data_IF_834394752205
#
_entry.id   IF_834394752205
#
_cell.length_a   1.000
_cell.length_b   1.000
_cell.length_c   1.000
_cell.angle_alpha   90.00
_cell.angle_beta   90.00
_cell.angle_gamma   90.00
#
_symmetry.space_group_name_H-M   'P 1'
#
loop_
_entity.id
_entity.type
_entity.pdbx_description
1 polymer ?
#
# COMPACT_ATOMS: atom_id res chain seq x y z
N UNK A 1 62.18 41.37 -42.19
CA UNK A 1 62.38 39.76 -41.63
C UNK A 1 60.72 39.74 -40.73
N UNK A 2 60.10 39.40 -41.54
CA UNK A 2 58.89 38.99 -40.38
C UNK A 2 58.67 37.92 -39.61
N UNK A 3 58.59 38.33 -38.31
CA UNK A 3 58.66 37.36 -37.01
C UNK A 3 57.23 36.90 -37.09
N UNK A 4 56.94 35.39 -37.32
CA UNK A 4 55.46 34.61 -37.10
C UNK A 4 55.32 34.63 -35.91
N UNK A 5 54.58 34.60 -34.84
CA UNK A 5 54.60 34.19 -33.28
C UNK A 5 53.15 33.54 -33.71
N UNK A 6 53.64 32.09 -33.34
CA UNK A 6 52.66 30.68 -33.68
C UNK A 6 51.97 30.77 -31.91
N UNK A 7 50.77 31.62 -31.56
CA UNK A 7 50.23 31.13 -30.72
C UNK A 7 49.54 30.08 -30.59
N UNK A 8 50.06 29.00 -29.78
CA UNK A 8 49.66 27.80 -29.68
C UNK A 8 48.08 28.14 -28.67
N UNK A 9 47.38 27.68 -29.28
CA UNK A 9 45.70 27.57 -28.31
C UNK A 9 46.38 26.22 -27.56
N UNK A 10 46.12 26.09 -26.10
CA UNK A 10 45.56 25.08 -25.77
C UNK A 10 44.66 25.60 -25.12
N UNK A 11 43.37 24.80 -25.91
CA UNK A 11 42.72 24.49 -25.25
C UNK A 11 42.15 23.14 -23.80
N UNK A 12 42.02 23.14 -22.54
CA UNK A 12 41.57 22.51 -21.88
C UNK A 12 40.43 21.26 -22.12
N UNK A 13 40.97 20.33 -22.92
CA UNK A 13 40.37 18.94 -23.02
C UNK A 13 39.95 18.97 -21.82
N UNK A 14 38.44 19.34 -21.33
CA UNK A 14 37.57 18.61 -20.08
C UNK A 14 37.37 16.90 -20.14
N UNK A 15 37.80 16.18 -20.01
CA UNK A 15 37.52 15.04 -19.75
C UNK A 15 36.49 15.00 -18.73
N UNK A 16 35.02 14.93 -18.99
CA UNK A 16 33.96 14.39 -18.35
C UNK A 16 34.37 12.82 -17.51
N UNK A 17 34.96 12.66 -16.48
CA UNK A 17 35.34 11.11 -15.67
C UNK A 17 33.40 11.16 -15.46
N UNK A 18 32.87 10.20 -16.23
CA UNK A 18 31.54 9.72 -15.47
C UNK A 18 31.63 8.84 -13.70
N UNK A 19 31.30 10.10 -12.80
CA UNK A 19 31.35 9.40 -11.57
C UNK A 19 30.52 8.35 -11.67
N UNK A 20 31.56 7.15 -11.38
CA UNK A 20 30.83 5.80 -11.25
C UNK A 20 30.14 6.18 -9.60
N UNK A 21 28.72 6.17 -10.02
CA UNK A 21 28.12 5.57 -8.65
C UNK A 21 28.70 4.61 -7.92
N UNK A 22 28.91 4.95 -6.44
CA UNK A 22 29.15 4.07 -5.83
C UNK A 22 27.65 3.29 -4.60
N UNK A 23 26.98 3.54 -5.53
CA UNK A 23 25.81 2.74 -5.16
C UNK A 23 25.43 1.33 -5.07
N UNK A 24 25.63 0.08 -4.38
CA UNK A 24 26.02 -1.05 -4.30
C UNK A 24 24.53 -1.56 -5.35
N UNK A 25 24.70 -2.38 -6.05
CA UNK A 25 23.46 -3.20 -6.85
C UNK A 25 23.03 -3.71 -5.98
N UNK A 26 21.58 -3.55 -6.25
CA UNK A 26 20.26 -4.05 -5.36
C UNK A 26 20.73 -5.86 -5.29
N UNK A 27 20.18 -6.27 -4.02
CA UNK A 27 20.31 -7.72 -4.05
C UNK A 27 18.80 -8.39 -5.15
N UNK A 28 19.71 -9.48 -5.26
CA UNK A 28 18.81 -10.31 -6.16
C UNK A 28 17.63 -10.57 -5.42
N UNK A 29 15.80 -10.21 -5.29
CA UNK A 29 15.55 -10.34 -4.37
C UNK A 29 14.35 -11.49 -5.39
N UNK A 30 13.78 -12.42 -4.66
CA UNK A 30 12.82 -13.83 -5.00
C UNK A 30 11.25 -12.85 -5.37
N UNK A 31 10.88 -11.76 -5.92
CA UNK A 31 9.95 -11.05 -6.01
C UNK A 31 9.01 -10.76 -7.38
N UNK A 32 8.14 -11.26 -7.20
CA UNK A 32 7.24 -10.65 -8.66
C UNK A 32 7.92 -8.99 -8.77
N UNK A 33 7.72 -8.34 -8.34
CA UNK A 33 7.73 -6.42 -8.15
C UNK A 33 8.20 -6.30 -6.57
N UNK A 34 8.87 -5.24 -7.33
CA UNK A 34 9.49 -4.20 -5.67
C UNK A 34 10.13 -2.91 -6.46
N UNK A 35 9.69 -1.90 -5.23
CA UNK A 35 9.94 -0.64 -5.51
C UNK A 35 10.78 -0.11 -4.61
N UNK A 36 11.69 0.14 -3.84
CA UNK A 36 12.08 1.07 -2.65
C UNK A 36 12.51 2.52 -3.42
N UNK A 37 11.35 4.09 -2.37
CA UNK A 37 12.14 4.72 -2.60
C UNK A 37 12.40 5.67 -1.44
N UNK A 38 13.31 6.91 -1.76
CA UNK A 38 13.75 7.73 -0.07
C UNK A 38 12.43 8.25 0.31
N UNK A 39 11.69 8.82 1.06
CA UNK A 39 10.62 9.13 1.45
C UNK A 39 10.60 10.70 1.07
N UNK A 40 11.45 11.06 1.72
CA UNK A 40 11.04 12.80 1.34
C UNK A 40 11.65 13.27 0.14
N UNK A 41 12.72 13.13 -0.87
CA UNK A 41 12.35 13.24 -2.25
C UNK A 41 12.07 12.31 -3.52
N UNK A 42 11.17 11.57 -2.90
CA UNK A 42 10.46 10.07 -4.09
C UNK A 42 12.05 9.84 -4.82
N UNK A 43 13.48 9.76 -4.82
CA UNK A 43 14.01 8.81 -5.20
C UNK A 43 13.85 7.67 -5.59
N UNK A 44 13.93 6.93 -6.53
CA UNK A 44 13.62 5.97 -6.58
C UNK A 44 15.43 5.06 -6.31
N UNK A 45 15.49 4.27 -5.26
CA UNK A 45 16.68 3.59 -4.69
C UNK A 45 16.91 1.94 -5.61
N UNK A 46 15.38 1.29 -6.08
CA UNK A 46 15.33 0.00 -6.45
C UNK A 46 14.54 -0.04 -6.57
N UNK A 47 14.11 -0.81 -7.85
CA UNK A 47 12.96 -1.15 -8.78
C UNK A 47 12.87 -2.76 -9.15
N UNK A 48 12.32 -3.30 -9.50
CA UNK A 48 11.78 -4.39 -10.71
C UNK A 48 10.26 -4.51 -10.50
N UNK A 49 10.05 -4.46 -12.17
CA UNK A 49 8.89 -4.74 -12.65
C UNK A 49 7.56 -3.77 -11.55
N UNK A 50 8.03 -2.42 -11.17
CA UNK A 50 6.83 -2.04 -10.28
C UNK A 50 5.99 -1.29 -10.93
N UNK A 51 5.99 -1.71 -11.82
CA UNK A 51 4.12 -1.12 -12.76
C UNK A 51 3.74 -2.07 -13.24
N UNK A 52 3.95 -3.38 -12.89
CA UNK A 52 3.27 -4.90 -13.21
C UNK A 52 1.93 -4.86 -12.13
N UNK A 53 0.67 -4.58 -12.38
CA UNK A 53 -0.24 -5.10 -11.81
C UNK A 53 -0.50 -6.16 -10.63
N UNK A 54 -0.23 -6.30 -9.53
CA UNK A 54 -0.39 -7.16 -8.43
C UNK A 54 -1.64 -7.39 -7.65
N UNK A 55 -1.89 -8.49 -7.08
CA UNK A 55 -3.01 -8.71 -6.11
C UNK A 55 -2.44 -7.94 -4.81
N UNK A 56 -2.85 -6.58 -4.34
CA UNK A 56 -2.72 -6.03 -3.09
C UNK A 56 -2.38 -6.82 -1.22
N UNK A 57 -3.15 -8.10 -2.23
CA UNK A 57 -3.39 -9.11 -0.63
C UNK A 57 -4.09 -8.31 0.97
N UNK A 58 -3.64 -8.52 1.86
CA UNK A 58 -4.05 -7.64 2.82
C UNK A 58 -3.71 -6.45 2.71
N UNK A 59 -3.68 -5.61 1.69
CA UNK A 59 -3.36 -4.25 1.78
C UNK A 59 -4.45 -3.65 1.31
N UNK A 60 -5.38 -4.22 0.90
CA UNK A 60 -6.86 -3.96 0.48
C UNK A 60 -7.69 -3.62 1.54
N UNK A 61 -6.65 -4.21 3.00
CA UNK A 61 -7.82 -3.74 4.16
C UNK A 61 -7.69 -2.10 4.25
N UNK A 62 -6.35 -1.37 3.94
CA UNK A 62 -6.42 0.29 4.04
C UNK A 62 -7.19 0.59 3.79
N UNK A 63 -7.53 0.28 2.59
CA UNK A 63 -9.20 1.13 1.92
C UNK A 63 -9.91 0.74 2.48
N UNK A 64 -10.48 -0.62 2.88
CA UNK A 64 -11.42 -0.92 3.56
C UNK A 64 -11.56 0.07 4.81
N UNK A 65 -10.18 0.03 5.74
CA UNK A 65 -10.62 0.79 6.99
C UNK A 65 -10.51 2.18 6.45
N UNK A 66 -9.96 2.62 5.52
CA UNK A 66 -10.54 4.57 5.17
C UNK A 66 -11.80 4.24 5.20
N UNK A 67 -12.57 3.54 4.24
CA UNK A 67 -14.09 3.56 3.94
C UNK A 67 -14.99 3.51 5.15
N UNK A 68 -14.61 2.30 6.08
CA UNK A 68 -15.06 2.61 7.33
C UNK A 68 -14.91 3.84 8.45
N UNK A 69 -13.73 4.28 7.95
CA UNK A 69 -13.06 5.55 9.00
C UNK A 69 -14.14 6.93 8.34
N UNK A 70 -14.06 7.09 6.94
CA UNK A 70 -15.37 8.39 6.42
C UNK A 70 -16.75 7.41 7.06
N UNK A 71 -17.21 6.20 6.63
CA UNK A 71 -18.57 6.29 7.47
C UNK A 71 -19.03 6.66 8.75
N UNK A 72 -17.69 6.18 9.83
CA UNK A 72 -17.92 7.08 11.16
C UNK A 72 -17.60 8.43 10.94
N UNK A 73 -16.96 9.38 10.31
CA UNK A 73 -16.65 10.96 10.09
C UNK A 73 -17.73 11.14 9.92
N UNK A 74 -18.70 10.99 9.23
CA UNK A 74 -19.83 11.06 8.60
C UNK A 74 -21.29 11.23 9.22
N UNK A 75 -20.90 10.12 10.45
CA UNK A 75 -22.09 9.61 11.09
C UNK A 75 -22.92 8.36 10.95
N UNK A 76 -22.96 8.30 9.65
CA UNK A 76 -23.79 7.12 9.72
C UNK A 76 -23.48 5.46 9.86
N UNK A 77 -22.46 5.65 10.48
CA UNK A 77 -21.97 4.58 11.50
C UNK A 77 -21.74 5.01 13.38
N UNK A 78 -21.62 4.40 13.95
CA UNK A 78 -20.62 4.31 14.90
C UNK A 78 -19.85 3.62 15.79
N UNK A 79 -19.07 3.69 16.53
CA UNK A 79 -18.22 2.96 16.79
C UNK A 79 -18.62 1.99 18.28
N UNK A 80 -19.74 2.50 18.71
CA UNK A 80 -20.15 1.60 19.67
C UNK A 80 -21.60 0.77 18.89
N UNK A 81 -21.56 0.98 17.63
CA UNK A 81 -23.29 0.17 16.54
C UNK A 81 -22.40 -1.95 17.21
N UNK A 82 -23.59 -2.42 17.14
CA UNK A 82 -23.72 -3.93 17.23
C UNK A 82 -23.60 -4.41 16.03
N UNK A 83 -22.81 -4.71 15.22
CA UNK A 83 -22.92 -5.14 13.96
C UNK A 83 -23.23 -7.16 14.35
N UNK A 84 -24.45 -7.72 13.55
CA UNK A 84 -24.54 -9.04 13.48
C UNK A 84 -23.91 -9.90 12.78
N UNK A 85 -23.29 -10.58 12.93
CA UNK A 85 -22.04 -11.26 12.17
C UNK A 85 -23.10 -12.04 11.33
N UNK A 86 -22.72 -12.37 10.22
CA UNK A 86 -23.26 -13.25 9.09
C UNK A 86 -22.64 -14.60 9.17
N UNK A 87 -23.00 -16.11 8.73
CA UNK A 87 -22.24 -17.29 8.10
C UNK A 87 -21.10 -16.98 7.35
N UNK A 88 -21.71 -16.01 6.36
CA UNK A 88 -20.61 -15.59 5.08
C UNK A 88 -19.45 -15.01 6.11
N UNK A 89 -19.15 -14.07 7.04
CA UNK A 89 -18.23 -13.43 7.42
C UNK A 89 -18.12 -14.67 8.51
N UNK A 90 -18.46 -15.53 9.30
CA UNK A 90 -17.63 -16.52 10.26
C UNK A 90 -17.10 -17.34 9.11
N UNK A 91 -17.23 -17.37 8.30
CA UNK A 91 -16.93 -18.69 7.52
C UNK A 91 -15.87 -18.34 6.40
N UNK A 92 -15.69 -17.10 6.33
CA UNK A 92 -14.61 -16.28 5.41
C UNK A 92 -13.48 -17.38 5.78
N UNK A 93 -12.04 -17.45 4.86
CA UNK A 93 -10.70 -18.08 5.38
C UNK A 93 -9.81 -17.27 5.52
N UNK A 94 -8.65 -17.67 6.01
CA UNK A 94 -7.05 -16.64 6.02
C UNK A 94 -7.26 -15.81 8.07
N UNK A 95 -6.31 -14.95 7.31
CA UNK A 95 -6.55 -14.16 8.74
C UNK A 95 -7.51 -13.74 9.67
N UNK A 96 -7.85 -13.91 10.58
CA UNK A 96 -9.74 -14.28 11.38
C UNK A 96 -9.14 -13.43 12.77
N UNK A 97 -10.33 -12.86 13.19
CA UNK A 97 -10.45 -12.23 15.03
C UNK A 97 -11.12 -13.40 15.27
N UNK A 98 -11.65 -14.18 14.40
CA UNK A 98 -12.45 -15.56 15.19
C UNK A 98 -14.42 -15.04 15.45
N UNK A 99 -14.76 -14.37 15.28
CA UNK A 99 -16.11 -13.95 15.52
C UNK A 99 -16.77 -15.32 15.09
N UNK A 100 -18.34 -15.36 15.75
CA UNK A 100 -19.24 -16.17 15.51
C UNK A 100 -20.31 -15.63 14.77
N UNK A 101 -21.09 -16.72 14.06
CA UNK A 101 -22.12 -16.76 13.22
C UNK A 101 -23.42 -16.19 14.16
N UNK A 102 -24.37 -15.24 14.22
CA UNK A 102 -25.40 -14.77 14.75
C UNK A 102 -24.97 -14.50 16.02
N UNK A 103 -23.79 -13.70 16.21
CA UNK A 103 -23.14 -12.94 17.32
C UNK A 103 -23.03 -11.98 17.52
N UNK A 104 -23.07 -10.50 18.34
CA UNK A 104 -23.11 -9.14 17.78
C UNK A 104 -21.93 -8.61 18.23
N UNK A 105 -21.04 -8.03 17.51
CA UNK A 105 -19.53 -7.64 17.41
C UNK A 105 -19.89 -6.16 17.50
N UNK A 106 -18.71 -5.44 18.25
CA UNK A 106 -18.83 -3.54 18.68
C UNK A 106 -18.21 -2.98 16.96
N UNK A 107 -18.62 -2.54 16.20
CA UNK A 107 -17.64 -1.87 14.91
C UNK A 107 -16.42 -1.56 15.40
N UNK A 108 -16.33 -1.10 16.45
CA UNK A 108 -14.72 -0.93 17.47
C UNK A 108 -13.62 -1.93 17.39
N UNK A 109 -14.69 -3.13 17.88
CA UNK A 109 -14.07 -4.60 17.91
C UNK A 109 -13.73 -4.88 16.21
N UNK A 110 -14.59 -4.76 15.73
CA UNK A 110 -14.43 -5.46 14.40
C UNK A 110 -13.39 -4.20 13.72
N UNK A 111 -12.74 -3.40 13.81
CA UNK A 111 -12.19 -2.59 13.20
C UNK A 111 -10.35 -3.04 13.64
N UNK A 112 -11.01 -3.33 14.89
CA UNK A 112 -9.67 -3.58 15.80
C UNK A 112 -8.88 -5.02 15.02
N UNK A 113 -9.83 -5.42 15.33
CA UNK A 113 -9.61 -7.13 14.30
C UNK A 113 -9.16 -7.00 12.95
N UNK A 114 -10.24 -5.64 12.28
CA UNK A 114 -9.12 -5.46 10.64
C UNK A 114 -7.47 -4.99 10.79
N UNK A 115 -7.46 -4.14 11.57
CA UNK A 115 -5.93 -3.41 11.68
C UNK A 115 -5.21 -4.37 12.69
N UNK A 116 -5.28 -5.29 13.62
CA UNK A 116 -4.77 -5.87 14.11
C UNK A 116 -4.31 -6.83 13.76
N UNK A 117 -4.99 -7.55 13.76
CA UNK A 117 -5.26 -9.13 13.18
C UNK A 117 -5.17 -9.61 11.84
N UNK A 118 -5.52 -8.43 11.15
CA UNK A 118 -6.13 -8.50 9.55
C UNK A 118 -7.08 -9.34 9.09
N UNK A 119 -7.97 -9.07 10.17
CA UNK A 119 -9.09 -10.35 9.85
C UNK A 119 -10.16 -10.44 8.84
N UNK A 120 -9.96 -11.57 7.81
CA UNK A 120 -10.94 -11.15 7.11
C UNK A 120 -12.91 -11.07 7.12
N UNK A 121 -12.70 -12.33 8.53
CA UNK A 121 -14.14 -12.51 8.78
C UNK A 121 -14.71 -11.27 9.62
N UNK A 122 -13.89 -10.32 9.92
CA UNK A 122 -14.62 -8.70 10.95
C UNK A 122 -14.53 -8.00 9.33
N UNK A 123 -13.01 -8.05 8.33
CA UNK A 123 -13.37 -7.40 7.04
C UNK A 123 -14.74 -7.48 6.13
N UNK A 124 -15.25 -8.79 6.16
CA UNK A 124 -16.39 -8.80 5.53
C UNK A 124 -17.72 -8.79 6.01
N UNK A 125 -17.69 -8.56 7.47
CA UNK A 125 -18.51 -8.45 8.55
C UNK A 125 -18.89 -6.83 8.56
N UNK A 126 -18.17 -6.17 8.43
CA UNK A 126 -18.11 -4.31 8.18
C UNK A 126 -18.70 -4.06 6.86
N UNK A 127 -18.02 -5.01 5.61
CA UNK A 127 -19.05 -5.03 4.49
C UNK A 127 -19.79 -4.99 3.99
N UNK A 128 -20.60 -6.02 5.20
CA UNK A 128 -21.96 -6.28 4.55
C UNK A 128 -22.64 -5.04 6.10
N UNK A 129 -22.26 -4.83 7.12
CA UNK A 129 -22.52 -3.66 7.39
C UNK A 129 -22.50 -2.43 7.05
N UNK A 130 -21.72 -2.10 6.57
CA UNK A 130 -21.87 -0.25 6.06
C UNK A 130 -22.53 -0.69 4.48
N UNK A 131 -22.64 -1.60 3.89
CA UNK A 131 -23.07 -1.53 2.51
C UNK A 131 -23.60 -3.09 2.25
N UNK A 132 -24.28 -3.46 2.85
CA UNK A 132 -25.39 -4.81 2.80
C UNK A 132 -24.99 -5.88 1.91
N UNK A 133 -23.75 -5.50 1.20
CA UNK A 133 -23.01 -6.88 0.94
C UNK A 133 -21.43 -6.88 0.51
N UNK A 134 -20.52 -7.61 0.35
CA UNK A 134 -18.95 -7.49 0.09
C UNK A 134 -19.19 -6.43 -1.60
N UNK A 135 -19.80 -6.99 -2.19
CA UNK A 135 -20.09 -6.19 -3.55
C UNK A 135 -20.23 -4.88 -3.14
N UNK A 136 -21.49 -4.43 -3.11
CA UNK A 136 -21.30 -3.18 -2.78
C UNK A 136 -20.58 -2.22 -1.85
N UNK A 137 -19.91 -2.85 -0.96
CA UNK A 137 -18.71 -2.52 -0.34
C UNK A 137 -17.72 -1.79 -1.31
N UNK A 138 -17.30 -2.89 -2.28
CA UNK A 138 -16.53 -2.50 -3.13
C UNK A 138 -16.65 -1.15 -4.27
N UNK A 139 -18.24 -0.90 -4.27
CA UNK A 139 -18.13 0.32 -4.90
C UNK A 139 -17.79 1.50 -4.32
N UNK A 140 -17.80 1.52 -3.11
CA UNK A 140 -17.39 2.59 -1.83
C UNK A 140 -16.04 2.62 -2.26
N UNK A 141 -15.45 1.20 -2.44
CA UNK A 141 -13.75 1.74 -2.24
C UNK A 141 -12.74 1.84 -3.77
#
# INVERSE_FOLDING_TARGET
MKKIIYLLLFAPLCIELPAQSMVPKAPKLNLDSYILIEANTNTVIAEFNQDNQIAPASMTKVMSGYVIADQIASGAISLDDNVLISEKAWKTGGSKMFIEAGKRVSVRDLLSGIIIQSGNDATVAMAEYVAGSEEGFVDFM
#
